data_IF_395627650900
#
_entry.id   IF_395627650900
#
_cell.length_a   1.000
_cell.length_b   1.000
_cell.length_c   1.000
_cell.angle_alpha   90.00
_cell.angle_beta   90.00
_cell.angle_gamma   90.00
#
_symmetry.space_group_name_H-M   'P 1'
#
loop_
_entity.id
_entity.type
_entity.pdbx_description
1 polymer ?
#
# COMPACT_ATOMS: atom_id res chain seq x y z
N UNK A 1 -46.59 -43.65 21.03
CA UNK A 1 -46.21 -43.96 22.00
C UNK A 1 -45.55 -42.87 22.60
N UNK A 2 -46.15 -42.32 23.77
CA UNK A 2 -45.55 -41.76 25.48
C UNK A 2 -44.09 -42.01 25.55
N UNK A 3 -43.81 -40.77 24.90
CA UNK A 3 -43.41 -39.98 26.71
C UNK A 3 -42.23 -40.32 27.57
N UNK A 4 -40.79 -39.19 28.19
CA UNK A 4 -41.08 -38.67 29.63
C UNK A 4 -39.73 -37.76 29.37
N UNK A 5 -40.52 -36.87 29.70
CA UNK A 5 -39.69 -35.64 30.83
C UNK A 5 -38.77 -35.88 32.02
N UNK A 6 -37.81 -35.87 32.17
CA UNK A 6 -37.30 -35.90 33.55
C UNK A 6 -37.03 -34.46 33.96
N UNK A 7 -37.64 -33.12 34.33
CA UNK A 7 -37.15 -32.15 35.28
C UNK A 7 -36.38 -32.70 36.74
N UNK A 8 -35.27 -32.12 36.93
CA UNK A 8 -34.94 -31.77 37.94
C UNK A 8 -34.35 -30.59 38.50
N UNK A 9 -35.12 -30.03 39.42
CA UNK A 9 -34.96 -28.66 40.39
C UNK A 9 -34.46 -29.24 41.68
N UNK A 10 -33.27 -28.45 41.99
CA UNK A 10 -32.76 -27.97 43.62
C UNK A 10 -31.93 -26.76 43.29
N UNK A 11 -31.73 -25.65 43.75
CA UNK A 11 -31.45 -24.95 45.19
C UNK A 11 -30.59 -25.52 45.77
N UNK A 12 -29.62 -24.23 46.14
CA UNK A 12 -28.25 -24.82 47.33
C UNK A 12 -27.85 -22.82 47.00
N UNK A 13 -28.24 -22.58 48.54
CA UNK A 13 -27.58 -20.78 48.72
C UNK A 13 -26.35 -20.68 49.21
N UNK A 14 -25.86 -19.67 48.67
CA UNK A 14 -25.32 -18.69 49.75
C UNK A 14 -23.47 -18.57 50.12
N UNK A 15 -23.09 -17.53 50.03
CA UNK A 15 -22.04 -16.58 50.65
C UNK A 15 -21.56 -15.71 50.41
N UNK A 16 -21.68 -14.48 50.34
CA UNK A 16 -20.75 -13.22 50.27
C UNK A 16 -19.68 -13.28 51.28
N UNK A 17 -18.69 -12.87 51.18
CA UNK A 17 -17.87 -12.06 51.94
C UNK A 17 -17.63 -10.90 51.55
N UNK A 18 -17.85 -9.81 52.48
CA UNK A 18 -17.49 -8.74 52.93
C UNK A 18 -16.15 -7.80 52.28
N UNK A 19 -16.49 -6.56 51.95
CA UNK A 19 -15.70 -5.52 51.66
C UNK A 19 -14.43 -5.30 52.77
N UNK A 20 -13.28 -4.74 52.11
CA UNK A 20 -12.44 -4.73 53.31
C UNK A 20 -12.17 -2.61 52.18
N UNK A 21 -12.21 -1.59 53.25
CA UNK A 21 -11.28 -0.22 52.80
C UNK A 21 -10.20 -0.14 53.27
N UNK A 22 -9.02 0.17 52.69
CA UNK A 22 -8.07 0.69 52.89
C UNK A 22 -7.26 1.16 51.49
N UNK A 23 -6.55 2.16 51.21
CA UNK A 23 -6.60 3.47 52.10
C UNK A 23 -5.96 4.63 50.70
N UNK A 24 -6.51 5.90 51.01
CA UNK A 24 -5.69 6.88 49.97
C UNK A 24 -4.06 6.87 50.20
N UNK A 25 -4.09 7.32 49.39
CA UNK A 25 -2.63 7.96 49.41
C UNK A 25 -2.08 8.98 48.06
N UNK A 26 -2.29 10.34 48.18
CA UNK A 26 -1.99 11.42 47.83
C UNK A 26 -0.56 11.71 47.48
N UNK A 27 -0.19 11.78 46.26
CA UNK A 27 1.00 12.25 45.80
C UNK A 27 0.97 13.23 44.93
N UNK A 28 1.41 14.44 45.00
CA UNK A 28 1.35 15.82 45.08
C UNK A 28 1.72 16.29 43.82
N UNK A 29 1.23 17.07 42.58
CA UNK A 29 1.65 17.91 41.71
C UNK A 29 2.81 18.62 42.12
N UNK A 30 3.69 18.63 41.12
CA UNK A 30 4.75 19.73 41.06
C UNK A 30 4.44 20.56 39.44
N UNK A 31 4.14 21.76 39.73
CA UNK A 31 4.05 22.83 39.27
C UNK A 31 5.84 23.16 39.14
N UNK A 32 5.81 23.35 37.99
CA UNK A 32 7.43 24.28 37.28
C UNK A 32 7.35 25.81 38.02
N UNK A 33 8.05 26.50 38.19
CA UNK A 33 8.11 28.03 38.34
C UNK A 33 8.65 28.55 36.91
N UNK A 34 8.45 29.85 36.79
CA UNK A 34 8.45 30.68 35.41
C UNK A 34 10.12 31.50 36.16
N UNK A 35 10.43 31.11 35.17
CA UNK A 35 12.21 31.86 34.69
C UNK A 35 11.93 33.20 34.54
N UNK A 36 12.73 34.32 35.51
CA UNK A 36 12.62 35.88 35.32
C UNK A 36 13.46 36.49 34.13
N UNK A 37 13.69 37.31 34.01
CA UNK A 37 14.17 37.91 33.00
C UNK A 37 15.51 38.67 33.45
N UNK A 38 16.59 38.43 32.70
CA UNK A 38 17.91 38.93 33.00
C UNK A 38 17.96 40.67 32.14
N UNK A 39 18.16 41.58 33.19
CA UNK A 39 18.44 42.91 32.40
C UNK A 39 19.39 43.19 31.54
N UNK A 40 19.72 43.67 30.67
CA UNK A 40 20.81 43.91 30.08
C UNK A 40 21.49 45.40 30.64
N UNK A 41 22.84 45.30 31.08
CA UNK A 41 23.48 46.69 31.71
C UNK A 41 23.86 47.73 29.87
N UNK A 42 23.71 48.73 30.06
CA UNK A 42 24.27 49.82 28.77
C UNK A 42 25.05 50.20 29.59
N UNK A 43 26.55 49.76 28.43
CA UNK A 43 27.72 50.52 28.49
C UNK A 43 28.03 51.64 27.57
N UNK A 44 27.81 53.06 28.02
CA UNK A 44 28.29 54.15 27.08
C UNK A 44 30.06 53.86 26.58
N UNK A 45 29.92 53.73 25.68
CA UNK A 45 31.57 54.35 24.96
C UNK A 45 31.81 55.58 23.84
N UNK A 46 32.36 56.26 24.22
CA UNK A 46 32.66 57.51 23.76
C UNK A 46 33.26 57.61 22.27
N UNK A 47 32.68 58.57 21.22
CA UNK A 47 33.24 58.52 19.85
C UNK A 47 34.59 59.27 19.84
N UNK A 48 35.50 58.60 19.11
CA UNK A 48 36.51 59.45 18.21
C UNK A 48 36.20 59.61 16.69
N UNK A 49 36.90 60.99 16.17
CA UNK A 49 36.39 61.10 14.87
C UNK A 49 37.40 60.24 13.96
N UNK A 50 36.60 59.63 12.80
CA UNK A 50 38.02 58.85 12.16
C UNK A 50 38.47 59.36 10.62
N UNK A 51 39.48 59.62 10.61
CA UNK A 51 40.36 60.57 9.70
C UNK A 51 39.74 59.72 8.32
N UNK A 52 39.59 60.20 7.38
CA UNK A 52 39.26 59.53 5.79
C UNK A 52 40.27 58.93 5.40
N UNK A 53 40.63 58.18 4.55
CA UNK A 53 41.64 57.23 3.37
C UNK A 53 40.76 56.73 2.24
N UNK A 54 41.49 57.24 1.62
CA UNK A 54 41.04 57.46 0.34
C UNK A 54 41.12 55.68 -0.55
N UNK A 55 39.51 55.87 -0.87
CA UNK A 55 39.31 54.67 -1.84
C UNK A 55 39.85 53.97 -2.64
N UNK A 56 40.62 52.82 -2.54
CA UNK A 56 41.66 52.18 -3.92
C UNK A 56 40.73 50.97 -3.93
N UNK A 57 40.29 51.64 -5.51
CA UNK A 57 39.62 50.35 -6.22
C UNK A 57 40.20 48.87 -6.00
N UNK A 58 38.71 47.79 -5.58
CA UNK A 58 39.04 46.55 -5.63
C UNK A 58 39.18 46.39 -7.34
N UNK A 59 40.54 45.50 -7.41
CA UNK A 59 40.06 44.68 -8.39
C UNK A 59 39.09 43.57 -9.14
N UNK A 60 38.00 43.64 -9.67
CA UNK A 60 37.35 42.88 -10.10
C UNK A 60 37.99 41.35 -9.77
N UNK A 61 37.34 40.43 -8.88
CA UNK A 61 37.98 39.33 -8.35
C UNK A 61 36.63 38.57 -9.88
N UNK A 62 37.64 37.99 -10.95
CA UNK A 62 37.41 37.41 -11.93
C UNK A 62 37.04 35.80 -10.78
N UNK A 63 35.81 34.81 -10.81
CA UNK A 63 35.46 34.04 -10.64
C UNK A 63 36.07 33.19 -11.22
N UNK A 64 36.58 31.60 -10.00
CA UNK A 64 37.64 30.72 -10.42
C UNK A 64 36.84 30.16 -11.58
N UNK A 65 37.74 29.06 -12.45
CA UNK A 65 37.02 28.15 -12.94
C UNK A 65 36.14 26.73 -11.96
N UNK A 66 37.03 26.44 -10.75
CA UNK A 66 36.02 26.08 -10.18
C UNK A 66 34.77 26.18 -9.48
N UNK A 67 34.73 27.57 -9.24
CA UNK A 67 33.49 28.26 -8.62
C UNK A 67 32.32 28.05 -10.10
N UNK A 68 33.01 28.49 -11.57
CA UNK A 68 31.79 27.84 -12.41
C UNK A 68 31.66 26.89 -12.61
N UNK A 69 32.57 26.11 -12.36
CA UNK A 69 32.03 24.37 -12.09
C UNK A 69 30.57 23.73 -11.10
N UNK A 70 31.02 24.39 -10.36
CA UNK A 70 30.34 24.10 -9.23
C UNK A 70 28.72 24.49 -9.19
N UNK A 71 28.62 25.68 -10.13
CA UNK A 71 27.33 26.34 -11.01
C UNK A 71 26.38 25.89 -12.09
N UNK A 72 27.36 24.58 -12.69
CA UNK A 72 26.74 23.84 -13.82
C UNK A 72 26.06 22.87 -13.59
N UNK A 73 25.70 22.02 -12.05
CA UNK A 73 25.39 21.15 -12.14
C UNK A 73 23.74 21.86 -11.96
N UNK A 74 23.21 20.86 -13.22
CA UNK A 74 21.65 21.36 -13.54
C UNK A 74 20.69 20.87 -12.58
N UNK A 75 20.31 21.83 -11.84
CA UNK A 75 19.13 21.68 -10.96
C UNK A 75 18.08 21.00 -11.85
N UNK A 76 17.80 19.60 -10.94
CA UNK A 76 16.53 18.89 -11.76
C UNK A 76 15.43 19.61 -10.94
N UNK A 77 14.41 19.76 -11.90
CA UNK A 77 12.82 20.17 -11.53
C UNK A 77 12.35 19.53 -11.42
N UNK A 78 10.82 18.86 -10.29
CA UNK A 78 9.91 17.74 -10.64
C UNK A 78 9.41 17.42 -11.73
N UNK A 79 8.93 18.34 -12.77
CA UNK A 79 8.79 17.33 -14.12
C UNK A 79 10.01 16.89 -15.20
N UNK A 80 11.16 17.19 -14.45
CA UNK A 80 12.36 16.32 -15.17
C UNK A 80 12.39 15.20 -14.78
N UNK A 81 11.88 14.70 -14.14
CA UNK A 81 12.21 13.20 -12.91
C UNK A 81 11.23 12.37 -13.29
N UNK A 82 12.33 11.01 -14.25
CA UNK A 82 11.50 10.00 -14.85
C UNK A 82 11.04 9.52 -13.73
N UNK A 83 9.15 9.08 -14.02
CA UNK A 83 8.49 8.62 -13.18
C UNK A 83 8.26 6.90 -13.68
N UNK A 84 8.56 6.63 -14.99
CA UNK A 84 7.67 5.95 -15.81
C UNK A 84 8.03 4.48 -14.80
N UNK A 85 7.29 3.64 -14.96
CA UNK A 85 7.71 2.08 -14.29
C UNK A 85 7.17 0.96 -15.33
N UNK A 86 8.32 -0.11 -15.90
CA UNK A 86 7.73 -1.14 -16.17
C UNK A 86 7.57 -1.89 -15.68
N UNK A 87 6.38 -2.74 -15.54
CA UNK A 87 5.61 -3.68 -14.82
C UNK A 87 5.67 -5.69 -15.28
N UNK A 88 6.57 -5.19 -16.65
CA UNK A 88 6.66 -6.21 -17.81
C UNK A 88 5.41 -6.37 -18.52
N UNK A 89 5.60 -7.16 -19.80
CA UNK A 89 4.35 -7.55 -21.04
C UNK A 89 4.32 -6.05 -21.33
N UNK A 90 4.86 -5.26 -21.58
CA UNK A 90 3.96 -4.03 -22.05
C UNK A 90 3.87 -3.08 -20.65
N UNK A 91 3.34 -3.47 -20.12
CA UNK A 91 2.47 -2.81 -19.25
C UNK A 91 3.52 -1.44 -18.57
N UNK A 92 3.65 -0.21 -19.18
CA UNK A 92 4.58 1.18 -18.59
C UNK A 92 3.48 1.63 -18.05
N UNK A 93 3.59 2.08 -16.34
CA UNK A 93 2.99 2.57 -15.63
C UNK A 93 3.48 4.30 -15.93
N UNK A 94 2.61 5.60 -16.13
CA UNK A 94 3.40 7.06 -15.76
C UNK A 94 3.90 7.21 -14.71
N UNK A 95 3.71 6.89 -13.69
CA UNK A 95 4.49 6.96 -12.70
C UNK A 95 4.11 5.75 -11.08
N UNK A 96 4.58 5.62 -10.46
CA UNK A 96 4.67 4.31 -9.47
C UNK A 96 3.39 4.67 -8.22
N UNK A 97 2.69 5.49 -8.32
CA UNK A 97 1.46 5.03 -7.53
C UNK A 97 0.10 4.97 -8.11
N UNK A 98 -0.21 4.19 -7.40
CA UNK A 98 -1.56 3.11 -7.80
C UNK A 98 -2.61 3.16 -6.60
N UNK A 99 -3.70 2.62 -7.05
CA UNK A 99 -5.13 2.71 -6.18
C UNK A 99 -5.34 1.49 -6.02
N UNK A 100 -5.14 0.96 -4.71
CA UNK A 100 -5.13 -0.75 -4.35
C UNK A 100 -6.87 -0.98 -4.49
N UNK A 101 -6.97 -2.14 -4.87
CA UNK A 101 -8.50 -3.56 -5.23
C UNK A 101 -9.46 -3.17 -4.25
N UNK A 102 -9.96 -2.93 -3.94
CA UNK A 102 -11.51 -2.64 -3.70
C UNK A 102 -11.94 -1.53 -2.71
N UNK A 103 -10.78 -0.46 -2.79
CA UNK A 103 -10.82 1.04 -2.42
C UNK A 103 -11.27 1.84 -2.98
N UNK A 104 -11.08 2.00 -4.15
CA UNK A 104 -11.00 2.55 -5.33
C UNK A 104 -12.13 2.40 -6.29
N UNK A 105 -13.03 1.34 -6.00
CA UNK A 105 -14.41 1.12 -6.82
C UNK A 105 -13.97 0.34 -8.15
N UNK A 106 -14.60 0.92 -8.94
CA UNK A 106 -13.79 0.92 -10.60
C UNK A 106 -13.20 1.77 -11.62
N UNK A 107 -13.24 2.89 -10.47
CA UNK A 107 -12.73 4.33 -10.87
C UNK A 107 -13.42 5.15 -11.01
N UNK A 108 -14.66 4.80 -11.52
CA UNK A 108 -15.79 6.19 -12.03
C UNK A 108 -16.24 6.60 -10.75
N UNK A 109 -16.53 6.05 -9.48
CA UNK A 109 -16.93 6.12 -8.51
C UNK A 109 -16.27 7.16 -8.03
N UNK A 110 -14.68 7.68 -8.28
CA UNK A 110 -13.97 9.13 -7.47
C UNK A 110 -13.84 9.96 -8.84
N UNK A 111 -14.33 9.80 -10.03
CA UNK A 111 -14.08 10.72 -11.26
C UNK A 111 -14.64 12.24 -10.83
N UNK A 112 -15.50 12.85 -9.82
CA UNK A 112 -15.37 13.60 -9.59
C UNK A 112 -15.04 14.33 -8.62
N UNK A 113 -14.00 13.96 -8.00
CA UNK A 113 -13.12 14.33 -6.77
C UNK A 113 -11.72 13.85 -7.35
N UNK A 114 -11.57 13.14 -8.08
CA UNK A 114 -9.75 12.49 -8.30
C UNK A 114 -9.20 12.70 -9.55
N UNK A 115 -8.26 13.29 -9.65
CA UNK A 115 -7.84 13.43 -11.50
C UNK A 115 -7.34 12.10 -11.86
N UNK A 116 -8.16 11.18 -12.11
CA UNK A 116 -7.74 9.60 -12.40
C UNK A 116 -6.59 9.53 -13.28
N UNK A 117 -6.53 10.70 -14.64
CA UNK A 117 -5.85 10.45 -15.33
C UNK A 117 -4.08 10.76 -14.55
N UNK A 118 -3.61 11.17 -13.40
CA UNK A 118 -2.96 11.62 -12.97
C UNK A 118 -1.96 9.98 -12.12
N UNK A 119 -3.16 9.13 -12.00
CA UNK A 119 -2.03 8.07 -11.08
C UNK A 119 -1.68 7.33 -12.54
N UNK A 120 -0.91 6.39 -11.52
CA UNK A 120 0.22 5.54 -12.36
C UNK A 120 -0.74 4.29 -12.49
N UNK A 121 -1.98 4.07 -12.18
CA UNK A 121 -2.56 2.72 -12.34
C UNK A 121 -3.74 2.82 -11.55
N UNK A 122 -4.50 1.93 -11.52
CA UNK A 122 -6.29 1.69 -11.21
C UNK A 122 -6.08 0.34 -11.24
N UNK A 123 -6.05 -0.66 -9.92
CA UNK A 123 -6.60 -1.63 -9.61
C UNK A 123 -8.28 -1.68 -8.80
N UNK A 124 -8.83 -2.07 -9.76
CA UNK A 124 -10.07 -2.08 -9.30
C UNK A 124 -10.82 -2.95 -8.81
N UNK A 125 -12.10 -2.65 -8.13
CA UNK A 125 -12.54 -3.98 -7.29
C UNK A 125 -12.31 -5.44 -7.59
N UNK A 126 -12.43 -6.31 -6.83
CA UNK A 126 -12.71 -7.51 -7.23
C UNK A 126 -13.45 -8.27 -7.62
N UNK A 127 -13.30 -8.53 -8.85
CA UNK A 127 -14.51 -9.71 -9.90
C UNK A 127 -14.03 -10.67 -9.88
N UNK A 128 -14.98 -11.41 -9.80
CA UNK A 128 -15.47 -12.61 -10.37
C UNK A 128 -16.33 -13.49 -11.39
N UNK A 129 -16.42 -14.70 -11.63
CA UNK A 129 -17.26 -15.36 -13.26
C UNK A 129 -18.13 -14.49 -12.99
N UNK A 130 -19.40 -15.13 -11.59
CA UNK A 130 -20.60 -14.59 -11.56
C UNK A 130 -20.73 -13.47 -10.48
N UNK A 131 -21.95 -13.03 -10.26
CA UNK A 131 -22.11 -11.88 -9.50
C UNK A 131 -22.08 -12.59 -8.21
N UNK A 132 -21.49 -11.02 -7.02
CA UNK A 132 -21.63 -12.01 -5.53
C UNK A 132 -22.32 -11.04 -4.57
N UNK A 133 -23.09 -11.31 -3.80
CA UNK A 133 -23.89 -10.25 -2.66
C UNK A 133 -22.80 -10.39 -1.82
N UNK A 134 -22.20 -10.89 -1.62
CA UNK A 134 -20.96 -10.17 -0.06
C UNK A 134 -21.40 -11.17 1.16
N UNK A 135 -20.66 -10.60 1.82
CA UNK A 135 -21.20 -11.50 3.42
C UNK A 135 -22.10 -11.00 3.95
N UNK A 136 -22.41 -11.18 5.29
CA UNK A 136 -23.76 -10.92 5.70
C UNK A 136 -22.86 -9.24 6.41
N UNK A 137 -23.89 -8.26 7.03
CA UNK A 137 -23.39 -7.14 7.70
C UNK A 137 -23.36 -7.30 9.17
N UNK A 138 -22.44 -6.80 10.15
CA UNK A 138 -21.57 -5.63 9.45
C UNK A 138 -20.47 -6.06 9.17
N UNK A 139 -20.08 -5.76 7.55
CA UNK A 139 -19.01 -5.90 6.57
C UNK A 139 -17.39 -5.28 7.30
N UNK A 140 -17.71 -3.81 8.19
CA UNK A 140 -16.87 -3.18 8.38
C UNK A 140 -16.56 -2.68 9.66
N UNK A 141 -15.28 -2.15 10.66
CA UNK A 141 -15.18 -2.00 11.60
C UNK A 141 -14.04 -1.11 11.67
N UNK A 142 -13.89 0.01 12.27
CA UNK A 142 -12.56 0.92 12.96
C UNK A 142 -11.88 0.13 13.54
N UNK A 143 -10.11 0.10 13.40
CA UNK A 143 -9.54 -0.43 14.72
C UNK A 143 -8.55 0.92 14.94
N UNK A 144 -7.65 1.08 16.22
CA UNK A 144 -6.85 1.60 16.37
C UNK A 144 -5.81 2.09 15.77
N UNK A 145 -5.43 1.21 14.69
CA UNK A 145 -4.39 1.62 13.54
C UNK A 145 -4.98 1.53 12.43
N UNK A 146 -6.38 1.35 12.14
CA UNK A 146 -6.83 1.06 10.41
C UNK A 146 -8.46 0.64 10.59
N UNK A 147 -8.48 -0.39 9.95
CA UNK A 147 -9.84 -1.06 9.83
C UNK A 147 -9.47 -2.42 9.28
N UNK A 148 -10.99 -3.24 10.26
CA UNK A 148 -11.20 -5.04 9.48
C UNK A 148 -12.37 -4.61 8.60
N UNK A 149 -12.25 -5.21 7.50
CA UNK A 149 -13.54 -5.51 6.98
C UNK A 149 -13.31 -7.01 6.50
N UNK A 150 -14.83 -6.88 5.83
CA UNK A 150 -15.10 -8.93 5.30
C UNK A 150 -16.24 -8.54 4.73
N UNK A 151 -16.05 -7.74 3.31
CA UNK A 151 -17.11 -7.30 2.48
C UNK A 151 -17.57 -8.66 1.76
N UNK A 152 -16.62 -9.39 1.32
CA UNK A 152 -16.89 -11.06 0.37
C UNK A 152 -17.09 -11.30 -0.91
N UNK A 153 -16.06 -10.23 -1.34
CA UNK A 153 -16.17 -9.95 -2.77
C UNK A 153 -17.55 -9.35 -3.32
N UNK A 154 -18.51 -8.65 -2.74
CA UNK A 154 -19.69 -8.16 -3.49
C UNK A 154 -19.02 -7.36 -5.17
N UNK A 155 -19.73 -7.99 -6.09
CA UNK A 155 -19.77 -7.50 -7.56
C UNK A 155 -20.73 -7.82 -8.05
N UNK A 156 -20.23 -7.33 -9.49
CA UNK A 156 -21.71 -7.85 -10.48
C UNK A 156 -21.49 -8.64 -11.31
N UNK A 157 -20.31 -9.97 -11.49
CA UNK A 157 -19.73 -10.51 -12.20
C UNK A 157 -19.10 -9.50 -13.32
N UNK A 158 -17.67 -10.38 -14.26
CA UNK A 158 -17.17 -10.05 -15.31
C UNK A 158 -18.21 -9.68 -16.39
N UNK A 159 -19.00 -10.09 -16.44
CA UNK A 159 -19.76 -10.10 -17.61
C UNK A 159 -19.94 -8.32 -17.60
N UNK A 160 -20.98 -8.17 -16.48
CA UNK A 160 -21.51 -6.78 -15.90
C UNK A 160 -20.95 -5.56 -15.91
N UNK A 161 -19.16 -6.39 -15.57
CA UNK A 161 -18.09 -5.16 -14.97
C UNK A 161 -17.97 -4.66 -16.18
N UNK A 162 -17.66 -5.54 -17.63
CA UNK A 162 -16.99 -5.30 -18.86
C UNK A 162 -18.28 -4.29 -19.85
N UNK A 163 -19.28 -4.76 -19.41
CA UNK A 163 -20.39 -3.99 -19.79
C UNK A 163 -20.66 -2.42 -19.45
N UNK A 164 -20.46 -2.96 -18.24
CA UNK A 164 -20.95 -0.92 -17.35
C UNK A 164 -19.55 -0.51 -17.31
N UNK A 165 -18.37 -0.67 -17.72
CA UNK A 165 -16.92 0.03 -17.28
C UNK A 165 -15.71 -0.09 -18.35
N UNK A 166 -15.85 -0.84 -18.99
CA UNK A 166 -14.78 -1.30 -20.27
C UNK A 166 -15.14 0.13 -21.42
N UNK A 167 -15.85 1.12 -21.54
CA UNK A 167 -15.95 2.02 -22.60
C UNK A 167 -15.22 3.35 -21.86
N UNK A 168 -15.59 3.44 -20.59
CA UNK A 168 -15.07 4.31 -19.84
C UNK A 168 -13.92 4.16 -19.64
N UNK A 169 -13.33 3.05 -19.43
CA UNK A 169 -11.77 2.63 -19.03
C UNK A 169 -11.21 3.07 -20.13
N UNK A 170 -11.25 2.52 -21.35
CA UNK A 170 -10.75 2.88 -22.87
C UNK A 170 -10.67 4.62 -22.92
N UNK A 171 -11.17 5.58 -22.41
CA UNK A 171 -11.13 6.41 -22.75
C UNK A 171 -9.99 7.22 -21.75
N UNK A 172 -9.93 6.66 -20.44
CA UNK A 172 -8.55 6.74 -19.86
C UNK A 172 -6.95 6.50 -20.01
N UNK A 173 -6.16 7.38 -19.60
CA UNK A 173 -4.66 7.50 -19.70
C UNK A 173 -4.24 6.33 -19.08
N UNK A 174 -4.70 6.27 -17.78
CA UNK A 174 -4.57 5.37 -16.94
C UNK A 174 -4.40 4.40 -16.54
N UNK A 175 -3.45 3.36 -16.84
CA UNK A 175 -3.84 1.89 -17.01
C UNK A 175 -4.57 1.21 -16.24
N UNK A 176 -5.94 0.28 -16.21
CA UNK A 176 -6.79 0.05 -15.59
C UNK A 176 -6.31 -1.78 -15.23
N UNK A 177 -6.20 -2.02 -13.83
CA UNK A 177 -6.07 -3.44 -13.81
C UNK A 177 -7.34 -4.02 -13.20
N UNK A 178 -7.47 -4.90 -13.88
CA UNK A 178 -8.94 -6.00 -13.19
C UNK A 178 -8.54 -6.50 -12.34
N UNK A 179 -8.61 -6.54 -10.92
CA UNK A 179 -8.65 -7.40 -9.96
C UNK A 179 -9.63 -8.80 -9.99
N UNK A 180 -8.85 -9.99 -10.13
CA UNK A 180 -10.18 -11.56 -10.64
C UNK A 180 -9.50 -11.77 -9.40
N UNK A 181 -10.97 -12.61 -9.05
CA UNK A 181 -10.91 -13.32 -8.05
C UNK A 181 -12.08 -14.34 -8.26
N UNK A 182 -11.36 -15.83 -7.88
CA UNK A 182 -12.32 -17.12 -7.75
C UNK A 182 -12.12 -18.00 -7.05
N UNK A 183 -13.43 -19.08 -6.49
CA UNK A 183 -13.10 -20.18 -5.92
C UNK A 183 -12.39 -21.48 -6.40
N UNK A 184 -12.38 -21.91 -7.88
CA UNK A 184 -11.59 -22.70 -8.62
C UNK A 184 -10.70 -21.99 -9.66
N UNK A 185 -9.81 -22.34 -9.81
CA UNK A 185 -9.00 -21.99 -10.71
C UNK A 185 -9.31 -22.53 -12.22
N UNK A 186 -10.94 -22.82 -12.38
CA UNK A 186 -11.79 -22.82 -13.55
C UNK A 186 -12.46 -21.31 -13.63
N UNK A 187 -12.75 -20.54 -12.25
CA UNK A 187 -13.21 -19.68 -12.36
C UNK A 187 -12.23 -17.77 -12.85
N UNK A 188 -10.88 -18.53 -12.35
CA UNK A 188 -10.14 -17.80 -12.92
C UNK A 188 -9.45 -17.60 -14.14
N UNK A 189 -9.78 -18.80 -14.61
CA UNK A 189 -9.34 -18.81 -16.33
C UNK A 189 -10.34 -17.96 -16.66
N UNK A 190 -11.62 -18.39 -16.14
CA UNK A 190 -12.74 -17.98 -17.28
C UNK A 190 -12.96 -16.49 -17.02
N UNK A 191 -12.76 -15.69 -15.85
CA UNK A 191 -12.84 -14.51 -15.76
C UNK A 191 -11.17 -13.75 -16.95
N UNK A 192 -10.00 -14.26 -16.52
CA UNK A 192 -8.86 -13.70 -17.60
C UNK A 192 -9.23 -13.68 -19.04
N UNK A 193 -9.77 -15.19 -19.60
CA UNK A 193 -10.41 -15.48 -21.08
C UNK A 193 -11.48 -14.30 -21.27
N UNK A 194 -12.73 -14.15 -20.54
CA UNK A 194 -13.26 -12.67 -20.87
C UNK A 194 -12.66 -11.37 -20.85
N UNK A 195 -11.92 -11.04 -19.88
CA UNK A 195 -11.22 -9.62 -20.13
C UNK A 195 -9.74 -9.64 -21.10
N UNK A 196 -9.42 -10.88 -21.92
CA UNK A 196 -8.79 -10.71 -22.64
C UNK A 196 -9.11 -9.98 -24.16
N UNK A 197 -8.33 -9.17 -24.67
CA UNK A 197 -8.96 -7.72 -25.78
C UNK A 197 -9.58 -6.93 -25.12
N UNK A 198 -10.31 -6.94 -24.19
CA UNK A 198 -11.40 -6.25 -23.94
C UNK A 198 -10.43 -4.16 -23.69
N UNK A 199 -11.00 -3.46 -24.59
CA UNK A 199 -10.76 -2.27 -24.52
C UNK A 199 -10.93 -1.77 -22.62
N UNK A 200 -9.61 -0.59 -22.59
CA UNK A 200 -9.46 -0.23 -21.27
C UNK A 200 -8.62 -1.42 -20.31
N UNK A 201 -8.97 -2.27 -20.52
CA UNK A 201 -8.11 -3.20 -19.56
C UNK A 201 -6.38 -3.40 -20.17
N UNK A 202 -5.67 -2.78 -19.13
CA UNK A 202 -4.04 -3.14 -19.12
C UNK A 202 -3.93 -4.05 -18.34
N UNK A 203 -4.13 -4.69 -17.85
CA UNK A 203 -3.58 -6.34 -16.93
C UNK A 203 -5.11 -6.75 -16.28
N UNK A 204 -4.15 -7.64 -15.73
CA UNK A 204 -4.91 -8.19 -14.23
C UNK A 204 -3.85 -8.35 -12.76
N UNK A 205 -4.76 -8.22 -12.19
CA UNK A 205 -4.27 -8.63 -10.83
C UNK A 205 -4.84 -9.94 -10.35
N UNK A 206 -4.59 -10.80 -10.18
CA UNK A 206 -4.93 -12.33 -9.62
C UNK A 206 -4.50 -12.03 -8.25
N UNK A 207 -5.87 -12.30 -7.59
CA UNK A 207 -6.18 -12.38 -6.25
C UNK A 207 -6.35 -13.52 -5.71
N UNK A 208 -5.19 -14.38 -5.29
CA UNK A 208 -5.66 -15.62 -4.56
C UNK A 208 -5.55 -15.61 -3.31
N UNK A 209 -5.54 -14.33 -2.14
CA UNK A 209 -5.03 -14.59 -0.81
C UNK A 209 -6.53 -14.12 -0.26
N UNK A 210 -7.46 -13.90 -0.76
CA UNK A 210 -8.58 -13.24 -0.33
C UNK A 210 -9.27 -13.67 1.23
N UNK A 211 -8.98 -14.10 2.40
CA UNK A 211 -9.23 -14.30 3.16
C UNK A 211 -10.68 -14.82 3.88
N UNK A 212 -11.58 -14.15 2.84
CA UNK A 212 -13.42 -13.81 2.73
C UNK A 212 -14.43 -14.38 2.04
N UNK A 213 -13.43 -15.34 1.19
CA UNK A 213 -13.99 -16.24 0.25
C UNK A 213 -13.89 -18.27 0.37
N UNK A 214 -14.52 -18.75 0.71
CA UNK A 214 -14.34 -19.98 1.73
C UNK A 214 -13.45 -20.62 1.16
N UNK A 215 -13.45 -21.86 1.11
CA UNK A 215 -12.27 -23.06 0.62
C UNK A 215 -11.00 -22.96 -0.53
N UNK A 216 -11.76 -21.73 -1.48
CA UNK A 216 -11.04 -21.45 -2.37
C UNK A 216 -9.63 -20.66 -2.36
N UNK A 217 -10.09 -19.09 -1.85
CA UNK A 217 -9.42 -18.15 -2.25
C UNK A 217 -7.76 -18.41 -1.16
N UNK A 218 -8.03 -18.86 0.26
CA UNK A 218 -7.39 -19.04 0.87
C UNK A 218 -6.09 -20.03 1.03
N UNK A 219 -6.51 -21.02 0.04
CA UNK A 219 -5.74 -22.59 -0.19
C UNK A 219 -5.05 -22.15 -1.49
N UNK A 220 -5.23 -21.35 -2.25
CA UNK A 220 -4.31 -21.13 -3.34
C UNK A 220 -3.14 -19.59 -2.82
N UNK A 221 -3.50 -18.98 -1.57
CA UNK A 221 -2.82 -18.31 -1.01
C UNK A 221 -1.09 -18.70 -0.04
N UNK A 222 -1.65 -19.81 0.47
CA UNK A 222 -0.40 -20.30 1.41
C UNK A 222 0.27 -21.74 1.19
N UNK A 223 -0.08 -21.90 -0.25
CA UNK A 223 0.51 -23.70 -0.91
C UNK A 223 1.29 -22.78 -2.05
N UNK A 224 2.56 -23.00 -2.42
CA UNK A 224 3.29 -22.65 -3.52
C UNK A 224 2.68 -23.56 -4.78
N UNK A 225 2.38 -24.52 -4.70
CA UNK A 225 1.97 -25.57 -6.07
C UNK A 225 0.29 -25.02 -6.41
N UNK A 226 -0.29 -25.07 -5.52
CA UNK A 226 -1.44 -24.33 -5.69
C UNK A 226 -1.40 -22.98 -6.31
N UNK A 227 -0.62 -21.84 -5.45
CA UNK A 227 -0.81 -20.82 -6.34
C UNK A 227 0.07 -20.75 -7.57
N UNK A 228 1.01 -21.72 -7.92
CA UNK A 228 1.71 -21.67 -9.13
C UNK A 228 0.28 -22.42 -10.16
N UNK A 229 -0.22 -23.45 -10.22
CA UNK A 229 -1.03 -24.00 -10.59
C UNK A 229 -2.01 -22.70 -11.02
N UNK A 230 -2.64 -22.31 -10.16
CA UNK A 230 -3.59 -21.14 -10.82
C UNK A 230 -3.28 -20.16 -11.95
N UNK A 231 -1.80 -19.33 -11.36
CA UNK A 231 -1.05 -18.66 -12.09
C UNK A 231 -0.82 -18.95 -13.47
N UNK A 232 -0.38 -20.25 -13.77
CA UNK A 232 0.15 -20.96 -14.93
C UNK A 232 -1.47 -21.42 -15.53
N UNK A 233 -2.50 -21.86 -15.46
CA UNK A 233 -3.72 -21.84 -15.73
C UNK A 233 -4.18 -20.71 -16.33
N UNK A 234 -4.11 -19.21 -15.69
CA UNK A 234 -4.76 -17.87 -16.21
C UNK A 234 -3.45 -17.45 -17.29
N UNK A 235 -2.44 -17.74 -17.20
CA UNK A 235 -1.20 -17.17 -17.74
C UNK A 235 -1.68 -17.59 -19.54
N UNK A 236 -2.05 -18.66 -19.57
CA UNK A 236 -2.33 -19.55 -20.83
C UNK A 236 -3.02 -19.10 -21.47
N UNK A 237 -4.11 -18.41 -21.00
CA UNK A 237 -5.34 -17.93 -21.61
C UNK A 237 -5.57 -16.75 -21.86
N UNK A 238 -4.67 -15.71 -21.52
CA UNK A 238 -4.74 -14.08 -21.55
C UNK A 238 -2.83 -14.08 -22.23
N UNK A 239 -2.95 -12.88 -22.67
CA UNK A 239 -1.74 -12.04 -23.09
C UNK A 239 -1.67 -11.08 -22.20
N UNK A 240 -2.60 -10.98 -21.60
CA UNK A 240 -2.43 -9.48 -21.00
C UNK A 240 -1.15 -9.42 -19.39
N UNK A 241 -1.14 -8.24 -19.23
CA UNK A 241 -0.02 -8.44 -18.27
C UNK A 241 -0.46 -9.09 -16.54
N UNK A 242 0.02 -10.19 -16.15
CA UNK A 242 -0.30 -10.51 -14.96
C UNK A 242 0.51 -10.10 -13.69
N UNK A 243 -0.23 -9.54 -12.59
CA UNK A 243 0.20 -9.33 -11.80
C UNK A 243 -0.27 -10.73 -10.43
N UNK A 244 0.47 -10.98 -9.63
CA UNK A 244 -0.46 -11.80 -8.75
C UNK A 244 -0.58 -11.69 -7.20
N UNK A 245 -1.01 -11.04 -6.29
CA UNK A 245 -1.13 -10.98 -5.63
C UNK A 245 -1.40 -11.94 -4.22
N UNK A 246 -0.13 -11.37 -3.18
CA UNK A 246 0.39 -12.25 -2.50
C UNK A 246 -0.34 -12.07 -0.95
N UNK A 247 -0.79 -12.96 -0.31
CA UNK A 247 -0.94 -13.14 1.47
C UNK A 247 -0.23 -12.38 2.31
N UNK A 248 -0.41 -11.82 3.31
CA UNK A 248 0.65 -11.99 4.51
C UNK A 248 0.52 -13.14 5.57
N UNK A 249 -0.96 -13.84 5.32
CA UNK A 249 -1.05 -14.70 6.30
C UNK A 249 -0.02 -16.36 6.24
N UNK A 250 1.13 -15.74 6.10
CA UNK A 250 1.67 -17.00 5.78
C UNK A 250 3.16 -16.88 6.44
N UNK A 251 3.68 -18.05 6.83
CA UNK A 251 5.12 -18.01 7.99
C UNK A 251 6.33 -17.36 7.24
N UNK A 252 6.69 -17.82 5.13
CA UNK A 252 7.84 -17.37 4.56
C UNK A 252 7.05 -17.26 3.70
N UNK A 253 7.01 -15.94 2.75
CA UNK A 253 6.25 -16.00 1.46
C UNK A 253 7.26 -16.48 0.16
N UNK A 254 8.65 -16.60 0.70
CA UNK A 254 9.51 -16.45 -0.68
C UNK A 254 9.45 -17.57 -1.33
N UNK A 255 9.08 -19.23 -0.88
CA UNK A 255 8.73 -20.36 -1.73
C UNK A 255 7.53 -19.98 -2.95
N UNK A 256 6.62 -19.11 -2.19
CA UNK A 256 5.09 -18.79 -3.13
C UNK A 256 5.45 -17.75 -4.22
N UNK A 257 6.14 -16.77 -3.48
CA UNK A 257 6.64 -16.04 -4.72
C UNK A 257 7.39 -16.46 -5.44
N UNK A 258 8.65 -17.26 -5.39
CA UNK A 258 9.08 -17.89 -6.50
C UNK A 258 8.17 -18.89 -7.52
N UNK A 259 7.06 -19.66 -6.82
CA UNK A 259 6.41 -20.78 -7.71
C UNK A 259 5.66 -19.81 -8.29
N UNK A 260 4.94 -18.97 -8.03
CA UNK A 260 4.14 -17.91 -8.86
C UNK A 260 4.92 -17.27 -10.15
N UNK A 261 6.43 -16.47 -9.74
CA UNK A 261 7.22 -16.20 -10.57
C UNK A 261 7.50 -17.31 -12.07
N UNK A 262 8.11 -18.30 -11.40
CA UNK A 262 8.04 -18.95 -12.36
C UNK A 262 7.12 -19.85 -13.19
N UNK A 263 5.63 -19.83 -12.30
CA UNK A 263 4.60 -19.82 -13.43
C UNK A 263 4.01 -18.94 -14.07
N UNK A 264 4.95 -18.08 -14.45
CA UNK A 264 5.17 -16.90 -15.69
C UNK A 264 3.77 -15.69 -15.36
N UNK A 265 3.77 -15.35 -14.01
CA UNK A 265 3.75 -14.04 -13.40
C UNK A 265 4.49 -12.95 -14.10
N UNK A 266 3.96 -11.81 -14.56
CA UNK A 266 4.87 -10.38 -14.73
C UNK A 266 5.05 -9.34 -13.78
N UNK A 267 4.60 -9.50 -12.54
CA UNK A 267 4.87 -8.75 -11.44
C UNK A 267 4.43 -9.82 -10.40
N UNK A 268 4.22 -8.92 -9.28
CA UNK A 268 3.95 -9.32 -7.69
C UNK A 268 3.16 -8.00 -7.01
N UNK A 269 2.16 -8.31 -6.51
CA UNK A 269 1.01 -7.17 -5.72
C UNK A 269 1.42 -8.02 -4.19
N UNK A 270 2.11 -6.89 -3.04
CA UNK A 270 2.56 -7.45 -1.66
C UNK A 270 1.95 -6.10 -0.66
N UNK A 271 0.93 -6.62 0.23
CA UNK A 271 0.49 -7.70 0.51
C UNK A 271 -1.67 -7.29 0.25
N UNK A 272 -2.10 -8.50 0.43
CA UNK A 272 -3.28 -8.43 0.48
C UNK A 272 -3.62 -8.10 2.26
N UNK A 273 -4.38 -8.07 2.61
CA UNK A 273 -5.13 -8.23 4.28
C UNK A 273 -4.80 -8.92 5.49
N UNK A 274 -4.44 -8.51 6.31
CA UNK A 274 -4.22 -9.62 7.59
C UNK A 274 -4.73 -9.96 8.18
N UNK A 275 -5.57 -11.34 8.29
CA UNK A 275 -6.58 -11.80 8.87
C UNK A 275 -6.65 -11.05 10.60
N UNK A 276 -7.82 -10.62 11.01
CA UNK A 276 -8.06 -10.31 12.32
C UNK A 276 -9.56 -10.53 12.63
N UNK A 277 -9.83 -9.93 14.16
CA UNK A 277 -11.02 -10.36 14.89
C UNK A 277 -11.11 -8.63 15.54
N UNK A 278 -12.48 -8.50 15.45
CA UNK A 278 -12.52 -7.48 16.96
C UNK A 278 -13.85 -7.53 17.36
N UNK A 279 -13.84 -7.47 18.91
CA UNK A 279 -14.87 -7.66 19.61
C UNK A 279 -15.01 -6.61 20.70
N UNK A 280 -16.38 -6.62 20.50
CA UNK A 280 -17.32 -5.41 20.65
C UNK A 280 -16.73 -5.39 22.53
N UNK A 281 -16.98 -4.15 23.39
CA UNK A 281 -16.03 -4.14 24.41
C UNK A 281 -17.44 -4.61 25.20
N UNK A 282 -17.76 -5.78 26.56
CA UNK A 282 -18.59 -5.67 26.80
C UNK A 282 -19.76 -6.35 26.26
N UNK A 283 -19.72 -6.87 25.17
CA UNK A 283 -20.87 -7.43 24.33
C UNK A 283 -20.36 -9.29 24.19
N UNK A 284 -19.15 -9.04 24.62
CA UNK A 284 -18.73 -10.61 23.99
C UNK A 284 -18.93 -11.72 23.01
N UNK A 285 -18.78 -10.55 21.80
CA UNK A 285 -19.36 -11.05 20.40
C UNK A 285 -18.52 -10.33 19.28
N UNK A 286 -18.19 -10.92 18.04
CA UNK A 286 -17.40 -10.24 17.10
C UNK A 286 -17.71 -9.18 16.51
N UNK A 287 -17.39 -7.89 16.45
CA UNK A 287 -18.53 -7.17 15.66
C UNK A 287 -18.70 -7.00 13.89
N UNK A 288 -18.08 -7.91 13.42
CA UNK A 288 -18.31 -8.70 11.96
C UNK A 288 -19.42 -9.90 11.74
N UNK A 289 -19.90 -9.81 10.95
CA UNK A 289 -20.99 -10.52 10.27
C UNK A 289 -20.45 -12.05 10.32
N UNK A 290 -19.06 -11.96 9.64
CA UNK A 290 -18.51 -12.99 9.18
C UNK A 290 -17.55 -13.01 9.86
N UNK A 291 -17.72 -12.90 11.52
CA UNK A 291 -16.39 -12.98 12.50
C UNK A 291 -14.91 -12.19 12.45
N UNK A 292 -14.43 -13.11 11.40
CA UNK A 292 -13.15 -12.56 11.17
C UNK A 292 -13.23 -11.26 9.58
N UNK A 293 -12.48 -10.61 9.60
CA UNK A 293 -12.32 -9.74 8.30
C UNK A 293 -10.45 -9.44 8.22
N UNK A 294 -10.36 -8.70 7.25
CA UNK A 294 -8.78 -8.20 6.74
C UNK A 294 -8.66 -7.30 7.11
N UNK A 295 -7.35 -6.98 8.10
CA UNK A 295 -6.81 -5.99 8.96
C UNK A 295 -5.92 -5.70 7.60
N UNK A 296 -6.76 -3.51 7.40
CA UNK A 296 -5.79 -2.66 6.94
C UNK A 296 -5.41 -1.51 7.19
N UNK A 297 -4.67 -0.50 6.44
CA UNK A 297 -4.39 0.90 6.92
C UNK A 297 -2.47 0.79 7.79
N UNK A 298 -2.51 1.68 8.36
CA UNK A 298 -1.10 1.89 8.98
C UNK A 298 -0.94 1.00 10.13
N UNK A 299 -1.36 0.50 10.54
CA UNK A 299 -0.85 -0.86 11.39
C UNK A 299 -0.18 -2.33 11.07
N UNK A 300 -0.64 -2.56 9.37
CA UNK A 300 -0.19 -3.53 8.79
C UNK A 300 1.38 -3.22 7.82
N UNK A 301 1.70 -1.81 7.95
CA UNK A 301 2.95 -1.38 7.31
C UNK A 301 4.12 -2.40 7.49
N UNK A 302 4.75 -2.54 8.74
CA UNK A 302 5.63 -3.25 9.12
C UNK A 302 5.68 -4.77 8.70
N UNK A 303 4.31 -5.72 8.96
CA UNK A 303 3.91 -6.47 7.99
C UNK A 303 4.38 -6.45 6.85
N UNK A 304 3.69 -5.46 5.82
CA UNK A 304 3.64 -5.22 4.37
C UNK A 304 5.25 -5.05 3.82
N UNK A 305 6.15 -4.52 4.57
CA UNK A 305 7.60 -3.77 4.57
C UNK A 305 8.24 -5.04 4.42
N UNK A 306 8.10 -5.82 5.61
CA UNK A 306 8.58 -7.38 5.21
C UNK A 306 8.45 -8.11 4.75
N UNK A 307 6.93 -8.27 4.13
CA UNK A 307 6.81 -9.20 2.96
C UNK A 307 7.15 -8.68 1.81
N UNK A 308 7.38 -7.77 1.43
CA UNK A 308 7.67 -6.73 0.29
C UNK A 308 9.31 -6.92 0.27
N UNK A 309 9.85 -6.95 1.54
CA UNK A 309 11.50 -7.13 1.55
C UNK A 309 12.20 -8.42 0.82
N UNK A 310 10.89 -9.46 1.89
CA UNK A 310 11.36 -11.24 1.22
C UNK A 310 10.88 -11.30 0.14
N UNK A 311 10.20 -10.98 -0.58
CA UNK A 311 9.97 -11.16 -1.75
C UNK A 311 10.51 -10.51 -2.99
N UNK A 312 10.66 -9.11 -3.06
CA UNK A 312 11.58 -8.61 -3.56
C UNK A 312 13.35 -9.44 -3.69
N UNK A 313 13.80 -9.83 -2.67
CA UNK A 313 14.75 -10.72 -2.69
C UNK A 313 15.05 -12.02 -3.36
N UNK A 314 13.64 -12.85 -3.41
CA UNK A 314 12.94 -13.63 -4.04
C UNK A 314 13.26 -14.21 -5.29
N UNK A 315 12.89 -12.89 -6.29
CA UNK A 315 11.98 -13.26 -7.26
C UNK A 315 13.08 -11.96 -8.56
N UNK A 316 12.91 -12.08 -10.05
CA UNK A 316 13.25 -11.10 -10.31
C UNK A 316 12.41 -10.25 -10.66
N UNK A 317 11.02 -10.68 -10.90
CA UNK A 317 9.89 -9.73 -11.55
C UNK A 317 9.67 -8.48 -10.69
N UNK A 318 9.14 -7.66 -10.92
CA UNK A 318 8.72 -6.55 -10.22
C UNK A 318 7.72 -6.42 -8.78
N UNK A 319 7.53 -5.85 -8.22
CA UNK A 319 7.19 -5.89 -6.66
C UNK A 319 6.48 -4.94 -6.70
N UNK A 320 5.21 -4.97 -6.37
CA UNK A 320 4.07 -3.81 -6.51
C UNK A 320 3.82 -3.71 -4.77
N UNK A 321 4.49 -2.75 -3.98
CA UNK A 321 3.93 -2.83 -2.49
C UNK A 321 2.49 -2.04 -2.61
N UNK A 322 1.81 -2.63 -1.11
CA UNK A 322 0.39 -2.50 -0.98
C UNK A 322 0.54 -2.83 1.11
N UNK A 323 -0.54 -2.02 1.48
CA UNK A 323 -0.32 -1.70 2.99
C UNK A 323 0.23 -0.53 3.37
N UNK A 324 -1.30 0.14 4.27
CA UNK A 324 -0.40 1.24 5.99
C UNK A 324 0.39 2.55 4.86
N UNK A 325 -0.23 2.79 3.91
CA UNK A 325 0.31 4.13 2.98
C UNK A 325 -0.54 5.27 3.58
N UNK A 326 -0.20 5.98 4.22
CA UNK A 326 -0.85 7.19 4.38
C UNK A 326 -0.23 8.63 3.80
N UNK A 327 1.38 8.42 3.58
CA UNK A 327 1.95 9.58 3.27
C UNK A 327 2.94 9.45 2.86
N UNK A 328 4.15 10.07 2.35
CA UNK A 328 5.59 9.92 1.39
C UNK A 328 6.79 9.17 1.58
N UNK A 329 6.41 9.63 3.35
CA UNK A 329 7.91 8.59 3.64
C UNK A 329 7.62 7.02 3.43
N UNK A 330 5.69 6.75 3.85
CA UNK A 330 5.73 5.15 3.72
C UNK A 330 5.93 4.81 2.15
N UNK A 331 6.00 5.55 1.33
CA UNK A 331 6.49 5.42 -0.07
C UNK A 331 7.68 5.59 -0.04
N UNK A 332 8.50 5.95 0.34
CA UNK A 332 9.90 5.68 0.63
C UNK A 332 10.37 4.76 1.11
N UNK A 333 9.83 4.00 2.55
CA UNK A 333 9.98 2.73 3.13
C UNK A 333 10.04 1.50 1.67
N UNK A 334 8.86 1.54 1.05
CA UNK A 334 8.82 0.79 0.05
C UNK A 334 9.66 0.41 -0.66
N UNK A 335 9.81 1.97 -1.23
CA UNK A 335 11.04 2.12 -2.91
C UNK A 335 12.10 1.12 -1.91
N UNK A 336 12.63 1.84 -0.75
CA UNK A 336 13.41 0.78 0.06
C UNK A 336 13.72 -0.14 -0.01
N UNK A 337 12.86 -1.03 0.32
CA UNK A 337 12.87 -2.79 0.85
C UNK A 337 12.82 -3.07 -0.92
N UNK A 338 12.34 -2.62 -1.84
CA UNK A 338 12.65 -2.93 -3.31
C UNK A 338 11.39 -2.76 -4.48
N UNK A 339 9.91 -2.42 -3.69
CA UNK A 339 9.35 -2.24 -4.13
C UNK A 339 9.86 -1.04 -5.58
N UNK A 340 8.60 -1.14 -6.78
CA UNK A 340 9.09 -0.48 -7.74
C UNK A 340 7.78 0.26 -7.94
N UNK A 341 6.90 0.08 -6.95
CA UNK A 341 5.63 0.99 -7.54
C UNK A 341 4.72 0.35 -5.94
N UNK A 342 3.65 1.48 -5.50
CA UNK A 342 3.10 1.32 -4.59
C UNK A 342 1.05 1.44 -4.86
N UNK A 343 0.54 0.42 -3.86
CA UNK A 343 -0.74 1.02 -4.59
C UNK A 343 -1.38 1.03 -3.11
N UNK A 344 -2.15 2.73 -2.82
CA UNK A 344 -2.66 2.91 -1.68
C UNK A 344 -4.15 2.53 -1.57
N UNK A 345 -4.39 1.95 -0.36
CA UNK A 345 -5.57 1.26 0.04
C UNK A 345 -6.51 2.25 1.12
N UNK A 346 -6.40 1.50 2.04
CA UNK A 346 -7.21 2.22 3.26
C UNK A 346 -7.46 3.74 3.63
N UNK A 347 -6.26 4.47 3.38
CA UNK A 347 -6.16 6.30 3.36
C UNK A 347 -7.05 6.55 2.76
N UNK A 348 -7.72 6.16 1.19
CA UNK A 348 -8.05 6.93 0.41
C UNK A 348 -10.07 6.93 0.88
N UNK A 349 -9.87 5.94 2.02
CA UNK A 349 -11.36 6.89 2.36
C UNK A 349 -11.18 7.57 3.65
N UNK A 350 -10.26 8.00 3.57
CA UNK A 350 -9.86 9.54 4.77
C UNK A 350 -9.55 10.71 4.16
N UNK A 351 -8.83 10.73 2.95
CA UNK A 351 -8.17 11.27 1.65
C UNK A 351 -7.96 10.64 0.86
N UNK A 352 -9.55 10.91 -0.39
CA UNK A 352 -9.33 10.63 -1.78
C UNK A 352 -8.40 10.80 -2.62
N UNK A 353 -7.66 12.19 -2.24
CA UNK A 353 -6.67 12.94 -3.17
C UNK A 353 -5.21 12.46 -2.97
N UNK A 354 -5.01 11.85 -1.93
CA UNK A 354 -3.45 11.04 -1.82
C UNK A 354 -2.77 10.81 -2.22
N UNK A 355 -3.98 9.93 -3.51
CA UNK A 355 -2.39 9.16 -4.44
C UNK A 355 -2.28 9.80 -5.88
N UNK A 356 -2.87 11.30 -6.10
CA UNK A 356 -2.13 12.20 -6.81
C UNK A 356 -1.02 13.07 -6.10
N UNK A 357 -1.53 13.45 -4.62
CA UNK A 357 -0.75 14.41 -3.85
C UNK A 357 0.36 13.39 -3.84
N UNK A 358 0.55 12.12 -3.71
CA UNK A 358 1.87 11.50 -3.26
C UNK A 358 2.59 11.35 -4.66
N UNK A 359 2.34 11.61 -5.69
CA UNK A 359 2.63 11.32 -7.22
C UNK A 359 3.44 12.85 -7.53
N UNK A 360 3.09 13.88 -6.73
CA UNK A 360 4.19 15.42 -6.38
C UNK A 360 4.94 14.97 -5.20
N UNK A 361 4.49 14.83 -4.41
CA UNK A 361 5.43 14.61 -3.44
C UNK A 361 6.92 13.53 -3.43
N UNK A 362 6.61 13.03 -4.31
CA UNK A 362 7.57 11.93 -4.85
C UNK A 362 8.38 12.98 -5.77
N UNK A 363 8.23 13.50 -7.08
CA UNK A 363 9.19 13.83 -8.22
C UNK A 363 9.33 15.10 -7.44
N UNK A 364 8.74 15.45 -6.31
CA UNK A 364 9.29 16.89 -5.56
C UNK A 364 10.51 16.19 -4.74
N UNK A 365 10.69 15.20 -4.14
CA UNK A 365 11.35 14.32 -3.29
C UNK A 365 13.05 14.15 -4.45
N UNK A 366 12.27 13.50 -5.61
CA UNK A 366 13.67 13.34 -6.06
C UNK A 366 14.00 13.97 -6.24
N UNK A 367 13.70 15.39 -6.97
CA UNK A 367 14.74 16.92 -7.56
C UNK A 367 15.56 17.21 -6.19
N UNK A 368 14.22 17.33 -5.34
CA UNK A 368 15.64 17.93 -4.10
C UNK A 368 16.62 17.33 -3.49
N UNK A 369 16.80 15.85 -4.10
CA UNK A 369 17.94 14.96 -4.03
C UNK A 369 19.02 15.08 -5.06
N UNK A 370 18.32 15.77 -5.92
CA UNK A 370 19.08 15.64 -7.26
C UNK A 370 18.90 14.09 -8.02
N UNK A 371 18.08 13.69 -7.81
CA UNK A 371 17.63 12.04 -8.39
C UNK A 371 16.76 12.81 -10.07
N UNK A 372 17.37 12.21 -10.99
CA UNK A 372 16.60 12.04 -12.31
C UNK A 372 15.58 11.05 -12.46
N UNK A 373 15.53 10.05 -11.54
CA UNK A 373 14.36 9.18 -11.81
C UNK A 373 13.85 8.47 -10.22
N UNK A 374 12.85 8.13 -10.33
CA UNK A 374 12.47 7.69 -8.68
C UNK A 374 13.44 6.09 -8.11
N UNK A 375 13.93 5.33 -9.43
CA UNK A 375 14.64 4.34 -9.20
C UNK A 375 15.73 4.52 -8.77
N UNK A 376 16.07 5.39 -8.37
CA UNK A 376 17.13 5.69 -7.86
C UNK A 376 16.68 5.30 -6.19
N UNK A 377 15.61 5.82 -5.94
CA UNK A 377 15.56 4.91 -4.20
C UNK A 377 15.15 3.67 -4.05
N UNK A 378 14.85 2.99 -5.02
CA UNK A 378 14.54 1.48 -5.64
C UNK A 378 15.63 0.58 -4.55
N UNK A 379 15.32 -0.30 -3.32
CA UNK A 379 16.26 -1.30 -3.24
C UNK A 379 17.17 -0.54 -2.19
N UNK A 380 17.30 0.53 -2.00
CA UNK A 380 18.78 1.09 -1.61
C UNK A 380 18.88 0.48 0.13
N UNK A 381 17.51 -0.03 0.74
CA UNK A 381 17.81 -0.58 2.13
C UNK A 381 18.46 -2.56 1.84
N UNK A 382 18.46 -2.80 0.21
CA UNK A 382 18.84 -4.32 0.28
C UNK A 382 20.16 -4.57 0.44
N UNK A 383 20.45 -5.61 0.84
CA UNK A 383 21.77 -6.27 0.67
C UNK A 383 21.88 -5.94 -0.68
N UNK A 384 23.96 -5.20 -0.79
CA UNK A 384 24.58 -5.21 -2.21
C UNK A 384 24.53 -6.79 -2.46
N UNK A 385 23.81 -7.55 -3.37
CA UNK A 385 24.00 -8.49 -4.13
C UNK A 385 25.12 -8.68 -5.70
N UNK A 386 25.96 -8.96 -5.52
CA UNK A 386 26.73 -9.04 -7.35
C UNK A 386 25.18 -9.96 -8.33
N UNK A 387 24.87 -9.22 -9.20
CA UNK A 387 23.91 -9.94 -10.26
C UNK A 387 22.28 -9.96 -9.57
N UNK A 388 22.29 -8.66 -9.15
CA UNK A 388 20.54 -8.52 -9.11
C UNK A 388 20.22 -7.31 -10.69
N UNK A 389 19.45 -8.83 -11.49
CA UNK A 389 18.76 -7.95 -12.55
C UNK A 389 18.51 -6.30 -12.49
N UNK A 390 18.82 -5.53 -13.12
CA UNK A 390 18.14 -4.50 -13.50
C UNK A 390 16.92 -4.82 -14.31
N UNK A 391 15.56 -4.13 -13.04
CA UNK A 391 14.54 -3.32 -13.59
C UNK A 391 15.23 -2.70 -14.64
N UNK A 392 14.64 -2.75 -15.92
CA UNK A 392 15.39 -1.75 -16.69
C UNK A 392 15.08 -0.37 -16.53
N UNK A 393 16.08 -0.04 -16.27
CA UNK A 393 16.77 1.65 -15.41
C UNK A 393 17.08 1.72 -14.47
N UNK A 394 17.38 0.61 -13.70
CA UNK A 394 17.58 0.49 -12.23
C UNK A 394 18.79 -0.46 -11.78
N UNK A 395 19.70 0.85 -12.14
CA UNK A 395 20.98 0.45 -11.31
C UNK A 395 21.56 0.37 -9.98
N UNK A 396 20.94 -0.64 -9.32
CA UNK A 396 21.54 -0.91 -8.07
C UNK A 396 23.03 -0.33 -8.08
N UNK A 397 23.31 1.07 -7.27
CA UNK A 397 24.52 1.31 -6.90
C UNK A 397 24.98 0.96 -5.26
N UNK A 398 25.99 -0.03 -5.04
CA UNK A 398 26.44 -0.36 -4.05
C UNK A 398 26.53 0.70 -2.80
#
# INVERSE_FOLDING_TARGET
MKAKRRVVTAAGRGTEPKRRHAGRSTSAEATPAPMAPRTSARGSATARPATARPATARPATTRSPATQLVEAVRRIEPGDVDMSVDLGRGLVLPNPILVASGTFGYGVEYGDVVEVDRLGGICCKGTTLKARIGNPTPRVTETPGGMLNSIGLQNPGVDAVIEKYADTWATWKTPVLVNVAGESVHDYVEVARRLDGVPGVAGIELNISCPNVGKGGLQFAIDAAAAAEVTAAVRRVTDLPLLVKLSPNVADIRPIARAIADAGADALTAINTLSGIAVAPGRARPLLGNIYGGLSGPAVKPVALRVVYEAAQAVRIPVVAIGGITELPDVLDFLAVGAVAVQVGTAIFADPTLPVRLVDELAEECARHGHSSYTQLVGTALPAKAGRPSVKGVEYRP
#
